data_IF_242161839842
#
_entry.id   IF_242161839842
#
_cell.length_a   1.000
_cell.length_b   1.000
_cell.length_c   1.000
_cell.angle_alpha   90.00
_cell.angle_beta   90.00
_cell.angle_gamma   90.00
#
_symmetry.space_group_name_H-M   'P 1'
#
loop_
_entity.id
_entity.type
_entity.pdbx_description
1 polymer ?
#
# COMPACT_ATOMS: atom_id res chain seq x y z
N UNK A 1 -0.02 -25.37 3.02
CA UNK A 1 -0.61 -26.40 2.42
C UNK A 1 0.00 -25.90 0.61
N UNK A 2 -0.01 -25.00 0.03
CA UNK A 2 0.29 -24.53 -1.30
C UNK A 2 2.11 -25.18 -1.70
N UNK A 3 3.12 -25.34 -0.72
CA UNK A 3 4.08 -25.74 -0.74
C UNK A 3 4.07 -26.99 -0.83
N UNK A 4 3.05 -27.56 0.37
CA UNK A 4 3.16 -28.71 1.20
C UNK A 4 2.56 -29.90 -0.76
N UNK A 5 1.67 -28.76 -1.33
CA UNK A 5 1.59 -29.74 -2.55
C UNK A 5 2.14 -29.28 -3.39
N UNK A 6 3.45 -28.92 -3.22
CA UNK A 6 4.77 -28.75 -4.08
C UNK A 6 4.48 -27.64 -5.14
N UNK A 7 4.04 -26.44 -5.33
CA UNK A 7 3.66 -25.46 -6.08
C UNK A 7 4.91 -24.81 -5.13
N UNK A 8 5.67 -23.63 -6.13
CA UNK A 8 6.46 -22.94 -5.88
C UNK A 8 5.66 -21.46 -5.49
N UNK A 9 6.37 -20.76 -4.30
CA UNK A 9 5.52 -19.76 -3.58
C UNK A 9 6.00 -18.85 -3.23
N UNK A 10 5.51 -17.58 -3.79
CA UNK A 10 6.31 -16.52 -3.65
C UNK A 10 5.30 -15.59 -2.54
N UNK A 11 5.94 -15.68 -1.75
CA UNK A 11 4.91 -14.67 -0.37
C UNK A 11 5.90 -13.38 -0.51
N UNK A 12 4.71 -12.38 -0.37
CA UNK A 12 4.84 -10.75 -0.70
C UNK A 12 4.40 -10.35 0.32
N UNK A 13 4.81 -9.63 1.07
CA UNK A 13 4.23 -8.50 2.27
C UNK A 13 3.96 -6.84 1.30
N UNK A 14 2.74 -6.67 1.35
CA UNK A 14 2.48 -5.42 0.56
C UNK A 14 2.25 -4.21 1.76
N UNK A 15 3.35 -3.85 2.12
CA UNK A 15 3.37 -3.09 3.43
C UNK A 15 2.59 -1.19 2.64
N UNK A 16 2.21 -1.16 3.66
CA UNK A 16 1.32 0.72 3.51
C UNK A 16 2.81 1.42 3.72
N UNK A 17 3.59 1.64 2.98
CA UNK A 17 4.75 2.65 3.98
C UNK A 17 4.67 3.83 2.90
N UNK A 18 3.74 4.13 1.90
CA UNK A 18 3.59 4.99 1.47
C UNK A 18 2.50 5.92 1.68
N UNK A 19 1.96 7.37 1.51
CA UNK A 19 0.54 8.18 1.56
C UNK A 19 0.71 9.29 2.57
N UNK A 20 -0.40 9.78 2.52
CA UNK A 20 -0.77 11.38 3.60
C UNK A 20 -0.61 11.15 5.13
N UNK A 21 -0.69 9.43 5.62
CA UNK A 21 -0.41 9.71 6.91
C UNK A 21 0.99 9.42 7.54
N UNK A 22 2.51 9.75 6.37
CA UNK A 22 3.67 9.78 6.55
C UNK A 22 3.89 11.16 6.86
N UNK A 23 2.95 12.46 5.87
CA UNK A 23 3.63 13.70 6.25
C UNK A 23 3.41 13.92 8.20
N UNK A 24 2.13 13.85 9.09
CA UNK A 24 1.83 13.92 10.14
C UNK A 24 2.92 13.30 11.25
N UNK A 25 3.75 11.99 10.34
CA UNK A 25 4.27 11.46 11.70
C UNK A 25 5.89 11.72 11.25
N UNK A 26 6.39 12.44 10.00
CA UNK A 26 7.19 12.55 9.76
C UNK A 26 7.43 14.32 10.38
N UNK A 27 6.73 15.06 10.37
CA UNK A 27 6.71 16.29 11.19
C UNK A 27 6.28 15.95 12.76
N UNK A 28 5.89 15.38 12.68
CA UNK A 28 6.01 15.05 14.42
C UNK A 28 7.01 14.15 15.05
N UNK A 29 8.27 13.31 13.96
CA UNK A 29 9.30 13.24 14.47
C UNK A 29 10.06 14.43 14.86
N UNK A 30 10.12 15.43 13.79
CA UNK A 30 10.79 16.55 13.68
C UNK A 30 10.76 17.51 14.92
N UNK A 31 9.45 17.51 15.36
CA UNK A 31 8.97 18.29 16.75
C UNK A 31 9.14 17.71 17.68
N UNK A 32 9.25 16.35 17.93
CA UNK A 32 9.80 15.93 19.47
C UNK A 32 11.71 15.35 19.56
N UNK A 33 11.79 15.46 18.07
CA UNK A 33 13.25 15.35 18.08
C UNK A 33 13.73 16.07 16.76
N UNK A 34 14.56 17.50 17.11
CA UNK A 34 14.89 18.12 16.03
C UNK A 34 16.42 18.14 15.78
N UNK A 35 17.10 17.18 16.67
CA UNK A 35 18.23 16.75 16.41
C UNK A 35 18.61 15.49 15.60
N UNK A 36 17.66 14.67 14.80
CA UNK A 36 17.52 14.42 13.90
C UNK A 36 18.25 12.02 13.98
N UNK A 37 18.44 12.27 15.68
CA UNK A 37 18.98 11.04 15.97
C UNK A 37 17.60 10.10 16.38
N UNK A 38 17.04 9.27 15.89
CA UNK A 38 15.91 8.54 16.92
C UNK A 38 16.08 7.19 16.46
N UNK A 39 15.97 6.35 17.90
CA UNK A 39 16.48 5.31 17.67
C UNK A 39 15.30 4.17 18.46
N UNK A 40 15.05 2.84 18.27
CA UNK A 40 13.75 2.70 18.25
C UNK A 40 12.97 2.85 19.79
N UNK A 41 14.00 2.82 20.73
CA UNK A 41 13.54 3.44 22.00
C UNK A 41 13.04 4.53 21.77
N UNK A 42 13.47 5.31 21.03
CA UNK A 42 13.00 6.92 21.34
C UNK A 42 11.33 7.05 20.53
N UNK A 43 11.05 6.15 19.49
CA UNK A 43 9.80 5.63 19.02
C UNK A 43 9.25 5.20 20.18
N UNK A 44 9.25 4.74 21.03
CA UNK A 44 8.87 3.24 21.99
C UNK A 44 7.95 2.93 20.97
N UNK A 45 6.42 2.66 21.39
CA UNK A 45 5.35 1.98 21.10
C UNK A 45 5.12 3.07 19.67
N UNK A 46 5.78 2.38 18.35
CA UNK A 46 4.82 3.47 17.41
C UNK A 46 3.96 3.37 17.25
N UNK A 47 2.92 2.69 17.67
CA UNK A 47 1.42 2.52 17.97
C UNK A 47 1.12 4.10 18.82
N UNK A 48 1.82 4.38 19.83
CA UNK A 48 1.46 5.75 20.86
C UNK A 48 1.91 6.88 19.75
N UNK A 49 2.80 7.04 19.15
CA UNK A 49 3.45 7.59 18.55
C UNK A 49 2.58 8.42 17.04
N UNK A 50 2.04 7.32 16.58
CA UNK A 50 0.60 7.32 15.49
C UNK A 50 -0.43 8.07 16.23
N UNK A 51 -0.69 7.56 17.35
CA UNK A 51 -1.92 8.14 18.12
C UNK A 51 -1.62 9.94 18.27
N UNK A 52 -0.70 9.82 18.58
CA UNK A 52 -0.10 11.25 19.26
C UNK A 52 -0.26 11.76 17.67
N UNK A 53 0.82 11.68 16.74
CA UNK A 53 0.83 12.42 15.38
C UNK A 53 -0.60 13.14 15.13
N UNK A 54 -1.35 12.41 15.36
CA UNK A 54 -2.75 11.90 14.76
C UNK A 54 -3.68 12.87 15.37
N UNK A 55 -3.50 12.76 16.88
CA UNK A 55 -4.32 14.43 17.63
C UNK A 55 -3.63 15.01 17.25
N UNK A 56 -2.61 15.51 17.02
CA UNK A 56 -1.54 16.95 16.72
C UNK A 56 -2.42 17.22 15.15
N UNK A 57 -2.59 16.32 14.36
CA UNK A 57 -3.32 16.25 13.09
C UNK A 57 -4.77 17.33 13.40
N UNK A 58 -5.30 16.13 13.73
CA UNK A 58 -6.75 16.66 13.80
C UNK A 58 -7.37 17.89 15.05
N UNK A 59 -5.98 18.35 16.13
CA UNK A 59 -6.03 19.72 16.75
C UNK A 59 -5.49 20.44 16.24
N UNK A 60 -4.61 20.65 15.18
CA UNK A 60 -3.44 22.11 15.20
C UNK A 60 -3.79 22.37 13.79
N UNK A 61 -4.01 23.28 13.38
CA UNK A 61 -3.91 23.59 11.47
C UNK A 61 -3.14 23.90 11.30
N UNK A 62 -1.97 24.67 11.74
CA UNK A 62 -0.54 25.01 11.69
C UNK A 62 0.25 23.68 11.43
N UNK A 63 0.01 22.41 12.52
CA UNK A 63 0.56 21.35 12.18
C UNK A 63 0.13 20.49 10.91
N UNK A 64 -1.19 20.48 11.00
CA UNK A 64 -2.08 19.65 9.50
C UNK A 64 -1.24 20.35 8.36
N UNK A 65 -1.09 21.59 7.98
CA UNK A 65 -0.74 22.47 7.16
C UNK A 65 0.53 21.83 7.12
N UNK A 66 1.50 22.22 7.86
CA UNK A 66 2.96 21.67 7.84
C UNK A 66 3.08 20.19 7.22
N UNK A 67 2.30 19.07 8.08
CA UNK A 67 2.08 17.56 7.30
C UNK A 67 1.78 17.34 6.11
N UNK A 68 0.98 18.36 5.57
CA UNK A 68 0.20 18.18 4.02
C UNK A 68 1.37 18.61 3.01
N UNK A 69 2.62 19.54 3.12
CA UNK A 69 4.12 20.03 3.36
C UNK A 69 4.79 18.89 3.51
N UNK A 70 5.01 18.43 4.14
CA UNK A 70 5.79 16.98 4.22
C UNK A 70 5.54 16.12 3.27
N UNK A 71 4.36 15.59 2.70
CA UNK A 71 4.34 14.50 2.29
C UNK A 71 4.58 15.11 0.51
N UNK A 72 4.28 16.20 0.32
CA UNK A 72 4.95 16.59 -1.13
C UNK A 72 6.31 16.80 -1.10
N UNK A 73 6.84 17.11 -0.15
CA UNK A 73 8.58 17.10 -0.07
C UNK A 73 8.94 15.90 0.16
N UNK A 74 8.45 14.64 0.56
CA UNK A 74 8.99 13.09 0.51
C UNK A 74 8.38 12.56 -0.65
N UNK A 75 7.08 13.01 -1.60
CA UNK A 75 7.41 12.62 -2.66
C UNK A 75 8.48 13.15 -3.99
N UNK A 76 8.20 14.29 -3.57
CA UNK A 76 9.19 15.27 -4.33
C UNK A 76 10.66 14.66 -4.41
N UNK A 77 10.87 13.95 -3.61
CA UNK A 77 12.66 13.91 -3.05
C UNK A 77 13.78 14.64 -3.04
N UNK A 78 13.11 16.25 -2.68
CA UNK A 78 14.50 17.34 -3.01
C UNK A 78 14.66 17.73 -1.96
N UNK A 79 14.18 17.41 -0.34
CA UNK A 79 14.76 17.49 0.62
C UNK A 79 14.83 16.52 1.48
N UNK A 80 16.41 16.24 1.69
CA UNK A 80 16.58 15.02 2.35
C UNK A 80 16.49 14.53 3.59
N UNK A 81 16.57 15.75 4.31
CA UNK A 81 15.63 15.11 5.79
C UNK A 81 14.12 14.22 5.50
N UNK A 82 13.25 14.35 4.79
CA UNK A 82 11.99 14.01 4.43
C UNK A 82 12.11 12.32 4.06
N UNK A 83 12.70 12.00 3.21
CA UNK A 83 13.23 10.45 2.79
C UNK A 83 13.73 10.03 3.88
N UNK A 84 14.56 10.56 4.51
CA UNK A 84 15.71 10.03 5.48
C UNK A 84 14.67 9.66 7.07
N UNK A 85 14.13 10.88 7.37
CA UNK A 85 12.52 10.65 8.37
C UNK A 85 11.80 9.59 8.29
N UNK A 86 11.44 9.45 6.76
CA UNK A 86 10.34 8.58 6.53
C UNK A 86 11.06 7.12 6.77
N UNK A 87 11.82 6.84 5.93
CA UNK A 87 12.98 5.27 6.08
C UNK A 87 13.52 4.83 7.15
N UNK A 88 13.80 6.17 8.36
CA UNK A 88 13.54 5.47 10.01
C UNK A 88 12.27 5.01 10.47
N UNK A 89 11.27 5.72 10.28
CA UNK A 89 9.91 5.19 10.95
C UNK A 89 9.41 3.89 10.65
N UNK A 90 9.92 3.74 8.99
CA UNK A 90 9.63 2.71 8.24
C UNK A 90 10.68 1.41 8.64
N UNK A 91 11.81 1.32 9.22
CA UNK A 91 12.63 0.72 9.67
C UNK A 91 12.39 0.31 11.17
N UNK A 92 11.62 1.10 11.81
CA UNK A 92 11.32 1.07 13.20
C UNK A 92 10.47 -0.08 13.14
N UNK A 93 9.25 0.67 11.95
CA UNK A 93 8.28 -0.29 12.36
C UNK A 93 8.44 -1.74 11.62
N UNK A 94 9.23 -2.11 10.48
CA UNK A 94 9.54 -3.46 10.45
C UNK A 94 10.27 -3.94 11.47
N UNK A 95 11.23 -3.46 11.60
CA UNK A 95 11.57 -4.29 12.90
C UNK A 95 10.80 -4.69 14.58
N UNK A 96 9.64 -3.90 14.30
CA UNK A 96 8.68 -4.23 15.34
C UNK A 96 7.38 -5.58 15.10
N UNK A 97 7.37 -5.47 13.62
CA UNK A 97 6.80 -6.25 12.54
C UNK A 97 7.89 -7.69 12.50
N UNK A 98 8.97 -7.51 12.14
CA UNK A 98 9.73 -8.82 11.99
C UNK A 98 9.92 -9.77 13.69
N UNK A 99 9.92 -9.17 14.69
CA UNK A 99 9.56 -9.97 16.18
C UNK A 99 7.79 -10.73 16.13
N UNK A 100 7.27 -10.14 15.67
CA UNK A 100 5.93 -11.16 15.37
C UNK A 100 6.22 -11.98 14.24
N UNK A 101 6.34 -11.84 12.92
CA UNK A 101 6.59 -12.93 11.91
C UNK A 101 7.49 -14.20 12.70
N UNK A 102 8.59 -13.71 13.17
CA UNK A 102 9.53 -14.54 13.89
C UNK A 102 8.90 -15.27 14.92
N UNK A 103 8.26 -15.42 15.79
CA UNK A 103 7.46 -15.62 16.86
C UNK A 103 6.46 -16.51 16.11
N UNK A 104 5.67 -16.07 14.77
CA UNK A 104 5.03 -16.86 14.10
C UNK A 104 5.35 -18.32 13.20
N UNK A 105 6.75 -18.34 12.92
CA UNK A 105 7.36 -18.68 12.12
C UNK A 105 7.05 -18.28 10.56
N UNK A 106 6.96 -17.13 10.48
CA UNK A 106 6.20 -16.60 9.35
C UNK A 106 7.31 -15.78 8.00
N UNK A 107 7.95 -16.41 7.23
CA UNK A 107 9.00 -15.69 6.16
C UNK A 107 7.89 -14.84 5.13
N UNK A 108 8.38 -13.74 4.97
CA UNK A 108 7.99 -12.54 4.05
C UNK A 108 8.88 -11.98 3.11
N UNK A 109 8.96 -11.60 1.79
CA UNK A 109 9.38 -10.58 1.86
C UNK A 109 8.72 -9.50 1.31
N UNK A 110 9.10 -7.83 1.72
CA UNK A 110 9.00 -6.73 1.68
C UNK A 110 8.78 -6.82 0.18
N UNK A 111 7.38 -6.03 -0.31
CA UNK A 111 7.21 -4.93 -1.19
C UNK A 111 6.14 -3.85 -0.35
N UNK A 112 6.81 -2.85 -0.29
CA UNK A 112 5.70 -1.73 0.30
C UNK A 112 4.98 -1.13 -1.19
N UNK A 113 4.15 0.09 -0.81
CA UNK A 113 3.60 0.58 -1.69
C UNK A 113 4.62 1.15 -2.41
N UNK A 114 5.40 1.74 -1.59
CA UNK A 114 6.80 2.91 -2.03
C UNK A 114 7.64 2.40 -3.34
N UNK A 115 7.54 0.88 -3.23
CA UNK A 115 8.61 0.73 -4.40
C UNK A 115 7.84 0.68 -5.66
N UNK A 116 6.44 0.68 -5.69
CA UNK A 116 5.55 0.41 -7.23
C UNK A 116 5.76 1.95 -7.84
N UNK A 117 5.83 3.31 -6.80
CA UNK A 117 5.90 4.55 -7.30
C UNK A 117 6.56 4.96 -9.05
N UNK A 118 7.43 4.39 -9.27
CA UNK A 118 8.15 4.78 -10.84
C UNK A 118 7.15 3.95 -11.63
N UNK A 119 6.69 3.03 -11.59
CA UNK A 119 5.98 1.83 -12.44
C UNK A 119 4.10 2.48 -12.59
N UNK A 120 3.85 3.17 -11.85
CA UNK A 120 2.62 3.67 -11.44
C UNK A 120 2.33 4.36 -12.72
N UNK A 121 3.43 5.54 -13.56
CA UNK A 121 2.58 6.36 -14.38
C UNK A 121 3.66 5.50 -15.90
N UNK A 122 4.22 4.29 -15.84
CA UNK A 122 4.36 3.17 -16.62
C UNK A 122 2.97 2.51 -16.68
N UNK A 123 2.30 1.75 -16.19
CA UNK A 123 1.24 1.04 -15.76
C UNK A 123 0.10 1.83 -16.54
N UNK A 124 0.13 3.04 -16.13
CA UNK A 124 -1.42 4.29 -16.40
C UNK A 124 -1.33 4.72 -17.94
N UNK A 125 -0.04 4.73 -18.28
CA UNK A 125 0.58 5.51 -19.61
C UNK A 125 0.24 4.37 -20.64
N UNK A 126 0.37 3.11 -20.61
CA UNK A 126 0.07 1.65 -21.35
C UNK A 126 -1.41 1.54 -21.05
N UNK A 127 -2.68 1.44 -20.12
CA UNK A 127 -3.81 1.93 -20.14
C UNK A 127 -4.50 2.67 -21.10
N UNK A 128 -3.60 3.93 -20.70
CA UNK A 128 -4.36 5.49 -21.67
C UNK A 128 -3.93 5.02 -22.99
N UNK A 129 -2.88 4.38 -23.49
CA UNK A 129 -2.31 4.01 -25.06
C UNK A 129 -4.14 2.94 -25.79
N UNK A 130 -4.44 2.52 -24.76
CA UNK A 130 -5.48 1.40 -25.40
C UNK A 130 -6.60 1.76 -24.84
N UNK A 131 -6.70 3.27 -24.56
CA UNK A 131 -8.17 4.22 -24.28
C UNK A 131 -8.94 3.55 -23.02
N UNK A 132 -8.16 2.81 -22.03
CA UNK A 132 -9.07 2.22 -21.22
C UNK A 132 -8.87 3.22 -19.94
N UNK A 133 -8.14 4.93 -20.08
CA UNK A 133 -8.36 5.72 -19.31
C UNK A 133 -9.42 7.26 -19.69
N UNK A 134 -10.46 6.87 -18.91
CA UNK A 134 -11.19 8.41 -19.44
C UNK A 134 -11.24 9.43 -18.17
N UNK A 135 -10.82 11.22 -18.67
CA UNK A 135 -11.48 12.05 -17.61
C UNK A 135 -12.55 12.26 -17.15
N UNK A 136 -12.50 12.48 -16.12
CA UNK A 136 -13.82 12.77 -15.53
C UNK A 136 -14.01 13.54 -14.14
N UNK A 137 -14.37 14.69 -14.28
CA UNK A 137 -14.07 16.16 -13.53
C UNK A 137 -12.57 16.65 -13.19
N UNK A 138 -11.72 16.03 -14.00
CA UNK A 138 -10.39 16.40 -13.74
C UNK A 138 -9.65 15.19 -12.78
N UNK A 139 -10.59 14.49 -12.72
CA UNK A 139 -9.88 12.58 -11.94
C UNK A 139 -9.45 12.07 -13.45
N UNK A 140 -8.88 11.04 -13.18
CA UNK A 140 -8.50 10.33 -14.11
C UNK A 140 -9.12 8.71 -13.60
N UNK A 141 -10.16 8.20 -14.88
CA UNK A 141 -10.62 7.04 -14.29
C UNK A 141 -10.32 6.03 -15.60
N UNK A 142 -10.02 4.68 -15.04
CA UNK A 142 -9.92 3.25 -15.27
C UNK A 142 -11.15 2.92 -15.69
N UNK A 143 -11.67 2.65 -16.93
CA UNK A 143 -12.73 1.74 -17.65
C UNK A 143 -12.45 0.84 -17.42
N UNK A 144 -13.29 -0.17 -16.69
CA UNK A 144 -13.06 -1.86 -16.76
C UNK A 144 -14.17 -2.24 -17.61
N UNK A 145 -13.71 -3.21 -18.74
CA UNK A 145 -14.72 -3.49 -19.97
C UNK A 145 -14.96 -5.16 -19.14
N UNK A 146 -16.25 -5.13 -18.44
CA UNK A 146 -16.81 -6.30 -18.63
C UNK A 146 -18.58 -6.21 -18.43
N UNK A 147 -19.34 -6.99 -18.76
CA UNK A 147 -20.40 -6.95 -19.44
C UNK A 147 -21.78 -6.47 -18.23
N UNK A 148 -21.60 -6.32 -17.13
CA UNK A 148 -22.16 -6.34 -15.73
C UNK A 148 -21.91 -4.96 -14.86
N UNK A 149 -22.26 -4.32 -15.07
CA UNK A 149 -21.74 -2.53 -13.83
C UNK A 149 -20.61 -2.74 -13.78
N UNK A 150 -19.91 -1.58 -15.02
CA UNK A 150 -18.69 -1.22 -14.34
C UNK A 150 -18.72 -0.26 -13.33
N UNK A 151 -17.98 -0.25 -12.17
CA UNK A 151 -17.66 0.38 -11.10
C UNK A 151 -16.45 1.33 -11.71
N UNK A 152 -16.28 2.56 -12.02
CA UNK A 152 -14.81 3.13 -12.29
C UNK A 152 -14.19 3.27 -11.14
N UNK A 153 -12.52 2.84 -11.25
CA UNK A 153 -11.58 3.18 -10.63
C UNK A 153 -11.13 4.22 -11.03
N UNK A 154 -11.00 5.17 -9.44
CA UNK A 154 -10.24 6.40 -9.97
C UNK A 154 -8.49 6.02 -9.91
N UNK A 155 -8.33 6.07 -11.00
CA UNK A 155 -6.36 6.19 -11.17
C UNK A 155 -5.59 7.31 -10.31
N UNK A 156 -6.32 8.31 -10.71
CA UNK A 156 -5.64 9.58 -10.44
C UNK A 156 -6.52 10.64 -9.91
N UNK A 157 -6.60 11.08 -8.22
CA UNK A 157 -7.51 11.89 -7.83
C UNK A 157 -7.43 13.45 -8.47
N UNK A 158 -8.51 14.42 -8.03
CA UNK A 158 -8.69 16.00 -8.89
C UNK A 158 -6.94 16.58 -8.55
N UNK A 159 -6.50 16.27 -7.15
CA UNK A 159 -5.74 16.44 -7.48
C UNK A 159 -3.90 16.19 -7.40
N UNK A 160 -4.18 15.45 -8.60
CA UNK A 160 -3.13 14.77 -9.32
C UNK A 160 -2.52 13.70 -8.56
N UNK A 161 -2.86 13.26 -7.51
CA UNK A 161 -2.66 11.75 -6.34
C UNK A 161 -2.80 11.07 -6.97
N UNK A 162 -1.66 9.50 -7.19
CA UNK A 162 -2.72 8.39 -7.93
C UNK A 162 -3.53 7.85 -6.29
N UNK A 163 -4.21 6.75 -6.74
CA UNK A 163 -4.95 6.37 -5.78
C UNK A 163 -4.39 5.01 -5.50
N UNK A 164 -4.57 4.06 -4.33
CA UNK A 164 -4.44 2.97 -3.90
C UNK A 164 -4.94 2.24 -5.11
N UNK A 165 -5.61 2.17 -5.57
CA UNK A 165 -6.06 1.52 -6.96
C UNK A 165 -4.95 1.88 -8.44
N UNK A 166 -4.10 2.42 -8.12
CA UNK A 166 -2.79 2.53 -9.43
C UNK A 166 -1.75 1.99 -8.92
N UNK A 167 -1.97 2.06 -7.31
CA UNK A 167 -0.56 1.33 -6.93
C UNK A 167 -1.22 0.11 -7.13
N UNK A 168 -2.07 -0.92 -6.13
CA UNK A 168 -2.61 -2.22 -6.92
C UNK A 168 -2.27 -2.28 -8.11
N UNK A 169 -2.81 -1.91 -9.09
CA UNK A 169 -2.30 -2.07 -10.64
C UNK A 169 -1.03 -2.00 -10.65
N UNK A 170 -0.30 -0.88 -10.46
CA UNK A 170 1.29 -1.09 -10.76
C UNK A 170 2.04 -1.93 -10.06
N UNK A 171 1.50 -2.52 -9.05
CA UNK A 171 2.27 -4.15 -8.70
C UNK A 171 1.94 -5.12 -9.55
N UNK A 172 0.70 -5.28 -9.65
CA UNK A 172 0.43 -6.14 -10.41
C UNK A 172 0.84 -6.37 -11.74
N UNK A 173 1.01 -5.30 -12.09
CA UNK A 173 1.39 -4.88 -13.79
C UNK A 173 3.16 -5.05 -13.72
N UNK A 174 3.70 -4.61 -13.20
CA UNK A 174 5.38 -4.91 -12.44
C UNK A 174 5.35 -6.27 -12.42
N UNK A 175 4.55 -7.02 -11.31
CA UNK A 175 4.83 -8.85 -10.92
C UNK A 175 4.90 -9.78 -12.21
N UNK A 176 3.61 -9.20 -13.31
CA UNK A 176 3.67 -10.39 -13.89
C UNK A 176 4.61 -10.52 -15.07
N UNK A 177 5.53 -9.31 -15.32
CA UNK A 177 6.52 -9.99 -16.96
C UNK A 177 8.30 -10.77 -15.75
N UNK A 178 8.12 -10.23 -14.50
CA UNK A 178 9.29 -10.58 -13.97
C UNK A 178 9.43 -12.24 -13.37
N UNK A 179 8.08 -12.50 -12.63
CA UNK A 179 7.85 -13.39 -11.41
C UNK A 179 7.28 -14.55 -12.07
N UNK A 180 6.73 -14.59 -13.92
CA UNK A 180 6.00 -15.95 -14.80
C UNK A 180 4.62 -16.23 -13.73
N UNK A 181 4.35 -15.85 -12.94
CA UNK A 181 3.10 -16.35 -11.66
C UNK A 181 1.86 -17.07 -12.53
N UNK A 182 1.82 -18.13 -12.53
CA UNK A 182 0.60 -18.62 -12.57
C UNK A 182 -0.82 -18.75 -11.61
N UNK A 183 -0.66 -18.21 -10.81
CA UNK A 183 -2.00 -18.20 -9.17
C UNK A 183 -0.93 -16.63 -8.77
N UNK A 184 -2.19 -15.64 -8.11
CA UNK A 184 -2.06 -14.93 -7.12
C UNK A 184 -3.33 -14.52 -6.25
N UNK A 185 -2.83 -15.09 -5.03
CA UNK A 185 -3.77 -14.95 -3.97
C UNK A 185 -3.93 -14.09 -2.89
N UNK A 186 -4.46 -13.06 -3.09
CA UNK A 186 -4.93 -12.05 -2.05
C UNK A 186 -5.69 -12.28 -1.29
N UNK A 187 -4.87 -12.22 0.28
CA UNK A 187 -5.52 -12.09 1.69
C UNK A 187 -5.66 -10.77 2.11
N UNK A 188 -6.50 -10.39 2.36
CA UNK A 188 -7.28 -9.59 2.88
C UNK A 188 -8.55 -9.31 4.23
N UNK A 189 -8.38 -8.76 4.82
CA UNK A 189 -9.64 -8.35 6.09
C UNK A 189 -11.15 -7.64 5.78
N UNK A 190 -10.92 -6.93 4.51
CA UNK A 190 -11.93 -6.12 4.12
C UNK A 190 -12.43 -6.77 2.91
N UNK A 191 -13.99 -6.92 3.15
CA UNK A 191 -15.33 -7.80 2.33
C UNK A 191 -15.17 -6.32 1.76
N UNK A 192 -15.11 -6.80 0.03
CA UNK A 192 -15.40 -5.65 -1.07
C UNK A 192 -14.32 -5.50 -1.70
N UNK A 193 -13.20 -5.62 -1.11
CA UNK A 193 -11.46 -5.66 -1.98
C UNK A 193 -11.82 -6.41 -2.53
N UNK A 194 -11.97 -7.35 -2.51
CA UNK A 194 -12.13 -9.05 -3.53
C UNK A 194 -12.75 -8.45 -5.32
N UNK A 195 -13.67 -7.55 -4.89
CA UNK A 195 -14.05 -6.99 -6.28
C UNK A 195 -13.54 -6.02 -6.84
N UNK A 196 -12.85 -5.14 -6.52
CA UNK A 196 -12.16 -4.54 -7.01
C UNK A 196 -10.52 -4.71 -7.25
N UNK A 197 -10.02 -5.80 -6.87
CA UNK A 197 -9.05 -6.58 -7.02
C UNK A 197 -9.43 -7.54 -8.30
N UNK A 198 -10.52 -8.60 -8.38
CA UNK A 198 -10.66 -9.23 -9.64
C UNK A 198 -10.96 -8.26 -10.68
N UNK A 199 -11.42 -7.07 -10.40
CA UNK A 199 -11.60 -6.02 -11.82
C UNK A 199 -10.67 -5.37 -12.01
N UNK A 200 -10.04 -5.42 -11.31
CA UNK A 200 -8.02 -4.90 -11.43
C UNK A 200 -7.11 -5.86 -12.54
N UNK A 201 -7.57 -7.05 -11.89
CA UNK A 201 -6.62 -8.19 -12.81
C UNK A 201 -7.35 -8.16 -13.90
N UNK A 202 -8.54 -8.57 -14.31
CA UNK A 202 -9.43 -8.63 -15.67
C UNK A 202 -8.72 -7.97 -16.52
N UNK A 203 -8.58 -6.48 -15.89
CA UNK A 203 -8.27 -5.61 -17.01
C UNK A 203 -6.66 -5.81 -17.47
N UNK A 204 -5.66 -5.95 -16.68
CA UNK A 204 -4.16 -6.71 -17.01
C UNK A 204 -3.57 -7.77 -17.89
N UNK A 205 -4.99 -8.30 -17.46
CA UNK A 205 -5.26 -9.75 -18.69
C UNK A 205 -5.40 -9.14 -19.95
N UNK A 206 -6.63 -8.28 -19.99
CA UNK A 206 -6.85 -8.41 -21.36
C UNK A 206 -5.92 -7.20 -22.26
N UNK A 207 -5.03 -6.74 -21.09
CA UNK A 207 -4.17 -5.44 -21.76
C UNK A 207 -2.75 -6.83 -21.96
N UNK A 208 -2.22 -7.37 -21.31
CA UNK A 208 -1.18 -8.56 -22.28
C UNK A 208 -0.81 -9.65 -20.68
N UNK A 209 -1.27 -10.66 -21.08
CA UNK A 209 -1.02 -11.87 -21.13
C UNK A 209 -1.68 -12.91 -20.90
N UNK A 210 -1.63 -14.03 -21.57
CA UNK A 210 -2.28 -15.48 -21.59
C UNK A 210 -1.75 -16.25 -21.02
N UNK A 211 -2.90 -16.91 -19.83
CA UNK A 211 -2.81 -18.02 -18.98
C UNK A 211 -2.48 -17.50 -17.72
N UNK A 212 -2.26 -16.23 -16.82
CA UNK A 212 -2.68 -16.79 -15.23
C UNK A 212 -3.75 -16.37 -14.79
N UNK A 213 -4.40 -16.90 -13.49
CA UNK A 213 -5.67 -17.09 -13.19
C UNK A 213 -5.23 -16.60 -11.44
N UNK A 214 -5.93 -15.67 -11.24
CA UNK A 214 -5.87 -15.05 -10.31
C UNK A 214 -6.98 -15.73 -8.92
N UNK A 215 -6.44 -16.48 -7.86
CA UNK A 215 -7.21 -16.97 -7.00
C UNK A 215 -7.42 -16.47 -5.79
N UNK A 216 -8.56 -15.41 -5.92
CA UNK A 216 -9.03 -14.88 -4.41
C UNK A 216 -9.77 -15.61 -3.22
N UNK A 217 -8.67 -15.50 -1.96
CA UNK A 217 -9.03 -16.15 -1.07
C UNK A 217 -9.82 -15.10 0.12
N UNK A 218 -10.58 -14.90 0.22
CA UNK A 218 -10.93 -14.82 1.49
C UNK A 218 -12.06 -15.63 2.43
N UNK A 219 -11.09 -15.75 3.30
CA UNK A 219 -11.47 -16.17 4.49
C UNK A 219 -10.49 -16.26 5.71
N UNK A 220 -10.41 -15.23 6.00
CA UNK A 220 -9.94 -14.66 7.56
C UNK A 220 -11.91 -15.00 8.62
N UNK A 221 -11.61 -15.66 9.39
CA UNK A 221 -12.32 -16.18 10.29
C UNK A 221 -12.85 -14.97 10.93
N UNK A 222 -14.54 -15.13 10.65
CA UNK A 222 -15.41 -14.58 11.90
C UNK A 222 -15.54 -14.87 13.16
N UNK A 223 -14.98 -14.37 14.36
CA UNK A 223 -14.75 -14.77 15.78
C UNK A 223 -13.88 -15.62 16.16
N UNK A 224 -12.57 -15.37 16.40
CA UNK A 224 -11.78 -15.76 17.79
C UNK A 224 -11.29 -14.61 18.46
N UNK A 225 -11.54 -13.92 19.36
CA UNK A 225 -10.63 -13.07 20.80
C UNK A 225 -9.43 -14.28 20.67
N UNK A 226 -8.28 -13.86 20.36
CA UNK A 226 -7.24 -14.48 20.27
C UNK A 226 -6.51 -12.93 20.43
N UNK A 227 -5.85 -12.57 21.05
CA UNK A 227 -4.80 -11.75 21.60
C UNK A 227 -3.83 -10.81 20.91
N UNK A 228 -5.05 -10.49 19.35
CA UNK A 228 -4.00 -9.30 18.65
C UNK A 228 -4.46 -7.63 18.77
N UNK A 229 -3.85 -7.15 19.64
CA UNK A 229 -4.08 -5.74 20.17
C UNK A 229 -4.58 -5.32 19.17
N UNK A 230 -5.89 -4.28 19.08
CA UNK A 230 -6.72 -3.29 18.00
C UNK A 230 -6.57 -2.48 17.73
N UNK A 231 -5.42 -2.72 16.73
CA UNK A 231 -5.29 -1.55 15.52
C UNK A 231 -6.18 -1.54 15.07
N UNK A 232 -7.12 0.04 14.79
CA UNK A 232 -8.64 0.03 14.16
C UNK A 232 -7.71 0.33 12.71
N UNK A 233 -8.52 0.14 11.45
CA UNK A 233 -8.60 0.53 10.26
C UNK A 233 -7.69 1.58 10.30
N UNK A 234 -6.19 1.54 10.00
CA UNK A 234 -5.40 2.78 9.65
C UNK A 234 -4.32 1.73 8.53
N UNK A 235 -3.96 0.65 8.93
CA UNK A 235 -3.00 -0.07 8.74
C UNK A 235 -3.60 -1.23 8.01
N UNK A 236 -3.11 -1.18 6.81
CA UNK A 236 -4.28 -1.84 5.71
C UNK A 236 -3.01 -2.97 5.31
N UNK A 237 -2.45 -4.04 6.00
CA UNK A 237 -0.95 -5.07 5.53
C UNK A 237 -2.07 -6.19 5.05
N UNK A 238 -1.89 -6.03 3.18
CA UNK A 238 -2.24 -7.15 2.68
C UNK A 238 -1.08 -8.24 2.35
N UNK A 239 -1.43 -9.26 2.91
CA UNK A 239 -0.62 -10.28 2.09
C UNK A 239 -1.21 -10.79 1.22
N UNK A 240 0.17 -10.40 0.07
CA UNK A 240 -0.09 -11.38 -1.24
C UNK A 240 0.86 -12.77 -1.54
N UNK A 241 0.03 -13.80 -1.46
CA UNK A 241 0.86 -15.22 -1.67
C UNK A 241 0.68 -15.40 -2.73
#
# INVERSE_FOLDING_TARGET
MLEYSKVDVLRRNHVGDWGTQFGMLIEFLFEKFPDGEVTDQDIGELELFYKASKQRFDGDDEFKERARKAVVALQSGKEEKYPKAWAQICEISRRGFEKVYQRLGVHLEEMGESFYNPYIPLALKELNDKGLIKDDEGAKVIKIIEGKKALPLVATEKDGRYSYASIDLAALWSRLPEEEVKWIIFVTLQSGTEEKYQKAWAQICEINRKGSKIVTSVRGFTWVKALIIPTFSIWGHRLIV
#
